data_IF_575040590918
#
_entry.id   IF_575040590918
#
_cell.length_a   1.000
_cell.length_b   1.000
_cell.length_c   1.000
_cell.angle_alpha   90.00
_cell.angle_beta   90.00
_cell.angle_gamma   90.00
#
_symmetry.space_group_name_H-M   'P 1'
#
loop_
_entity.id
_entity.type
_entity.pdbx_description
1 polymer ?
#
# COMPACT_ATOMS: atom_id res chain seq x y z
N UNK A 1 1.29 17.15 2.57
CA UNK A 1 1.04 16.72 1.11
C UNK A 1 0.41 18.04 0.58
N UNK A 2 0.98 18.59 0.06
CA UNK A 2 -0.04 19.80 -1.08
C UNK A 2 -0.18 19.59 -1.88
N UNK A 3 -1.12 18.23 -2.01
CA UNK A 3 -2.00 17.68 -3.10
C UNK A 3 -3.27 18.21 -2.80
N UNK A 4 -3.70 19.63 -3.32
CA UNK A 4 -4.90 20.17 -3.41
C UNK A 4 -6.03 18.92 -4.31
N UNK A 5 -6.07 17.40 -3.85
CA UNK A 5 -7.27 16.60 -4.84
C UNK A 5 -7.99 15.92 -3.73
N UNK A 6 -9.72 16.39 -3.73
CA UNK A 6 -10.36 15.90 -3.17
C UNK A 6 -10.81 13.92 -3.63
N UNK A 7 -11.56 13.52 -3.20
CA UNK A 7 -12.14 12.31 -3.34
C UNK A 7 -12.82 12.72 -4.93
N UNK A 8 -13.54 13.70 -4.59
CA UNK A 8 -14.37 14.23 -5.82
C UNK A 8 -13.78 14.69 -7.05
N UNK A 9 -12.62 15.02 -6.74
CA UNK A 9 -11.71 15.40 -8.38
C UNK A 9 -10.93 14.27 -8.36
N UNK A 10 -10.69 13.09 -8.14
CA UNK A 10 -10.72 11.74 -8.29
C UNK A 10 -11.24 11.14 -8.79
N UNK A 11 -12.93 10.83 -8.35
CA UNK A 11 -13.85 10.74 -8.85
C UNK A 11 -14.22 11.13 -10.87
N UNK A 12 -14.08 12.31 -10.75
CA UNK A 12 -14.39 13.43 -11.41
C UNK A 12 -13.23 12.91 -13.23
N UNK A 13 -12.18 12.53 -12.43
CA UNK A 13 -10.99 12.28 -13.50
C UNK A 13 -11.03 11.08 -13.70
N UNK A 14 -11.30 9.88 -12.84
CA UNK A 14 -11.46 8.65 -13.39
C UNK A 14 -12.46 8.10 -14.05
N UNK A 15 -14.04 9.03 -13.75
CA UNK A 15 -15.14 8.68 -15.27
C UNK A 15 -14.33 9.84 -16.59
N UNK A 16 -13.64 10.62 -16.20
CA UNK A 16 -12.95 11.12 -17.74
C UNK A 16 -11.80 9.68 -18.09
N UNK A 17 -11.48 9.59 -17.50
CA UNK A 17 -10.32 8.36 -18.24
C UNK A 17 -11.67 7.22 -18.59
N UNK A 18 -12.24 6.54 -18.22
CA UNK A 18 -13.18 5.73 -18.40
C UNK A 18 -13.72 5.80 -19.86
N UNK A 19 -14.22 7.27 -19.94
CA UNK A 19 -15.01 7.54 -20.78
C UNK A 19 -14.05 7.86 -22.35
N UNK A 20 -12.92 7.75 -22.50
CA UNK A 20 -11.94 7.72 -23.34
C UNK A 20 -11.61 6.31 -23.32
N UNK A 21 -11.93 5.30 -22.82
CA UNK A 21 -11.49 4.18 -22.17
C UNK A 21 -9.69 3.68 -22.33
N UNK A 22 -9.50 4.43 -20.69
CA UNK A 22 -8.26 5.22 -20.44
C UNK A 22 -8.60 3.87 -19.20
N UNK A 23 -7.47 3.05 -18.76
CA UNK A 23 -7.33 2.12 -17.90
C UNK A 23 -6.43 3.25 -16.41
N UNK A 24 -7.37 3.48 -15.52
CA UNK A 24 -6.65 3.69 -14.54
C UNK A 24 -6.08 2.98 -13.57
N UNK A 25 -4.56 3.46 -12.88
CA UNK A 25 -3.87 2.58 -12.05
C UNK A 25 -3.99 3.67 -11.22
N UNK A 26 -4.35 3.46 -9.88
CA UNK A 26 -3.89 4.11 -8.93
C UNK A 26 -2.43 3.97 -7.23
N UNK A 27 -2.50 4.29 -6.72
CA UNK A 27 -1.10 4.47 -6.19
C UNK A 27 -1.61 4.74 -4.36
N UNK A 28 -1.19 3.98 -3.84
CA UNK A 28 -2.07 3.91 -2.24
C UNK A 28 -0.66 3.85 -1.45
N UNK A 29 -0.76 5.09 -0.19
CA UNK A 29 0.23 5.22 0.50
C UNK A 29 -0.32 4.52 1.69
N UNK A 30 0.80 3.11 1.98
CA UNK A 30 0.84 2.65 3.56
C UNK A 30 0.99 3.62 4.07
N UNK A 31 0.59 3.76 5.32
CA UNK A 31 1.37 4.82 6.48
C UNK A 31 1.47 6.06 6.17
N UNK A 32 0.43 6.66 5.71
CA UNK A 32 0.43 7.93 5.31
C UNK A 32 0.84 9.24 6.38
N UNK A 33 1.79 10.29 6.52
CA UNK A 33 1.95 10.87 8.07
C UNK A 33 -0.10 11.67 8.07
N UNK A 34 0.28 11.53 9.93
CA UNK A 34 -0.99 11.85 10.24
C UNK A 34 -2.31 10.92 10.68
N UNK A 35 -1.47 9.64 9.85
CA UNK A 35 -2.19 8.41 10.25
C UNK A 35 -1.79 7.20 11.88
N UNK A 36 -3.02 6.80 12.19
CA UNK A 36 -2.14 5.91 13.07
C UNK A 36 -1.85 4.73 13.03
N UNK A 37 -0.46 4.02 13.57
CA UNK A 37 -0.10 2.89 13.13
C UNK A 37 -0.95 2.06 13.13
N UNK A 38 -1.51 1.55 14.09
CA UNK A 38 -3.10 0.73 13.95
C UNK A 38 -4.13 1.18 13.21
N UNK A 39 -4.27 2.50 12.37
CA UNK A 39 -5.12 2.45 11.27
C UNK A 39 -4.71 2.49 10.12
N UNK A 40 -3.48 1.95 9.81
CA UNK A 40 -2.70 2.31 8.66
C UNK A 40 -3.22 1.22 7.03
N UNK A 41 -3.27 -0.26 7.94
CA UNK A 41 -4.08 -1.57 7.13
C UNK A 41 -5.48 -1.01 6.61
N UNK A 42 -6.39 -0.25 7.40
CA UNK A 42 -7.86 0.19 7.36
C UNK A 42 -7.60 1.40 6.45
N UNK A 43 -6.65 2.29 6.51
CA UNK A 43 -6.38 3.28 6.06
C UNK A 43 -6.48 2.89 4.07
N UNK A 44 -5.57 1.95 4.35
CA UNK A 44 -5.36 1.50 2.96
C UNK A 44 -6.07 0.58 2.12
N UNK A 45 -6.51 -0.46 2.85
CA UNK A 45 -8.04 -0.77 2.60
C UNK A 45 -9.01 -0.05 1.98
N UNK A 46 -9.50 1.12 2.91
CA UNK A 46 -10.69 1.84 2.25
C UNK A 46 -10.33 2.47 1.24
N UNK A 47 -8.96 3.16 0.83
CA UNK A 47 -8.21 3.97 0.42
C UNK A 47 -7.87 2.72 -1.66
N UNK A 48 -7.92 1.76 -1.54
CA UNK A 48 -8.23 0.27 -2.44
C UNK A 48 -9.64 0.41 -2.80
N UNK A 49 -9.92 -0.13 -1.46
CA UNK A 49 -11.89 0.07 -2.12
C UNK A 49 -12.50 1.11 -3.14
N UNK A 50 -12.12 2.12 -2.22
CA UNK A 50 -12.59 3.65 -3.24
C UNK A 50 -12.17 3.55 -4.60
N UNK A 51 -10.94 3.32 -4.71
CA UNK A 51 -10.25 3.05 -6.66
C UNK A 51 -11.29 2.27 -7.20
N UNK A 52 -11.14 0.79 -6.50
CA UNK A 52 -12.55 -0.03 -7.15
C UNK A 52 -13.61 0.78 -7.50
N UNK A 53 -14.05 1.49 -6.71
CA UNK A 53 -15.82 1.91 -6.54
C UNK A 53 -15.75 3.21 -8.09
N UNK A 54 -14.75 3.81 -8.13
CA UNK A 54 -13.99 4.38 -9.18
C UNK A 54 -13.71 4.46 -10.32
N UNK A 55 -13.48 2.39 -10.96
CA UNK A 55 -13.05 1.85 -12.14
C UNK A 55 -11.94 1.98 -12.32
N UNK A 56 -10.92 1.85 -10.66
CA UNK A 56 -9.34 1.48 -11.35
C UNK A 56 -9.43 -0.05 -11.83
N UNK A 57 -8.52 -0.30 -12.36
CA UNK A 57 -8.48 -1.43 -12.59
C UNK A 57 -7.05 -2.37 -11.90
N UNK A 58 -6.32 -1.48 -11.68
CA UNK A 58 -5.56 -1.65 -10.91
C UNK A 58 -4.64 -0.69 -9.50
N UNK A 59 -4.35 -1.14 -8.53
CA UNK A 59 -3.93 -0.28 -7.21
C UNK A 59 -2.73 -0.68 -7.22
N UNK A 60 -1.53 -0.06 -6.63
CA UNK A 60 -0.53 -0.60 -6.03
C UNK A 60 0.17 0.14 -4.43
N UNK A 61 0.04 -0.66 -3.21
CA UNK A 61 0.39 -0.66 -2.24
C UNK A 61 1.49 0.41 -1.98
N UNK A 62 1.93 1.26 -1.45
CA UNK A 62 3.42 1.70 -1.75
C UNK A 62 3.86 2.18 -0.07
N UNK A 63 4.62 1.67 0.47
CA UNK A 63 4.93 1.91 1.71
C UNK A 63 5.49 2.72 1.67
N UNK A 64 5.35 3.91 2.66
CA UNK A 64 5.62 5.46 2.96
C UNK A 64 6.87 5.78 3.63
N UNK A 65 7.92 6.54 3.01
CA UNK A 65 9.53 6.17 3.60
C UNK A 65 9.69 7.66 3.87
N UNK A 66 10.99 8.05 4.77
CA UNK A 66 11.33 8.81 4.99
C UNK A 66 12.70 9.20 3.81
N UNK A 67 13.66 9.97 4.32
CA UNK A 67 14.38 10.74 3.39
C UNK A 67 14.29 11.84 2.54
N UNK A 68 13.30 12.50 2.58
CA UNK A 68 13.14 14.10 2.22
C UNK A 68 12.69 14.96 3.45
N UNK A 69 13.32 16.01 3.25
CA UNK A 69 13.13 17.02 4.41
C UNK A 69 11.66 17.24 5.15
N UNK A 70 11.08 16.90 4.17
CA UNK A 70 9.47 17.13 4.78
C UNK A 70 9.06 15.69 6.20
N UNK A 71 9.07 14.59 5.28
CA UNK A 71 8.90 13.50 5.81
C UNK A 71 10.10 13.66 7.06
N UNK A 72 11.03 14.10 7.30
CA UNK A 72 12.28 13.51 8.11
C UNK A 72 11.96 14.19 9.16
N UNK A 73 11.54 15.87 8.90
CA UNK A 73 11.18 16.91 10.04
C UNK A 73 9.40 16.30 10.57
N UNK A 74 8.83 15.39 9.74
CA UNK A 74 7.62 14.96 10.28
C UNK A 74 8.00 13.62 11.51
N UNK A 75 8.53 12.68 10.72
CA UNK A 75 9.23 11.99 11.87
C UNK A 75 9.78 12.11 13.09
N UNK A 76 10.91 13.53 13.13
CA UNK A 76 11.44 13.95 14.28
C UNK A 76 10.15 14.40 15.09
N UNK A 77 9.52 15.29 14.89
CA UNK A 77 8.05 15.52 15.36
C UNK A 77 7.16 14.38 16.18
N UNK A 78 7.36 12.93 16.02
CA UNK A 78 6.00 12.11 16.04
C UNK A 78 4.86 11.98 15.56
N UNK A 79 4.82 12.68 14.25
CA UNK A 79 3.85 12.51 13.49
C UNK A 79 3.69 11.76 12.40
N UNK A 80 4.91 11.18 12.21
CA UNK A 80 4.69 9.72 11.08
C UNK A 80 6.06 8.44 11.55
N UNK A 81 5.73 7.86 11.05
CA UNK A 81 5.95 6.61 11.80
C UNK A 81 6.32 5.68 10.08
N UNK A 82 7.74 5.14 9.76
CA UNK A 82 7.73 4.10 8.87
C UNK A 82 6.65 3.43 8.81
N UNK A 83 6.22 2.36 7.93
CA UNK A 83 5.21 1.52 8.30
C UNK A 83 6.12 -0.18 8.35
N UNK A 84 5.43 -1.30 8.91
CA UNK A 84 6.60 -2.63 8.70
C UNK A 84 5.90 -3.16 7.86
N UNK A 85 6.79 -4.66 7.42
CA UNK A 85 6.85 -4.94 6.58
C UNK A 85 5.94 -6.09 6.81
N UNK A 86 5.48 -6.24 7.97
CA UNK A 86 4.20 -6.68 8.49
C UNK A 86 2.82 -5.60 7.82
N UNK A 87 2.71 -4.37 8.09
CA UNK A 87 1.74 -4.40 7.51
C UNK A 87 1.24 -4.00 6.32
N UNK A 88 2.52 -4.11 5.65
CA UNK A 88 2.45 -4.13 3.74
C UNK A 88 1.80 -5.64 3.63
N UNK A 89 2.00 -6.58 4.57
CA UNK A 89 1.56 -8.06 3.96
C UNK A 89 0.23 -7.87 4.57
N UNK A 90 -0.05 -7.53 5.56
CA UNK A 90 -1.57 -7.49 6.28
C UNK A 90 -2.46 -6.69 5.32
N UNK A 91 -1.90 -5.30 4.51
CA UNK A 91 -2.67 -4.53 3.72
C UNK A 91 -2.55 -5.14 2.59
N UNK A 92 -2.24 -6.39 1.97
CA UNK A 92 -2.47 -6.96 0.66
C UNK A 92 -3.12 -8.09 0.87
N UNK A 93 -2.88 -8.99 2.13
CA UNK A 93 -4.32 -9.82 2.19
C UNK A 93 -5.86 -8.89 2.46
N UNK A 94 -5.69 -7.72 2.94
CA UNK A 94 -6.76 -7.37 3.29
C UNK A 94 -7.64 -6.98 1.69
N UNK A 95 -6.97 -6.94 1.11
CA UNK A 95 -6.98 -5.89 -0.46
C UNK A 95 -7.38 -7.18 -1.66
N UNK A 96 -6.47 -7.94 -1.89
CA UNK A 96 -6.45 -8.68 -2.88
C UNK A 96 -7.60 -9.84 -2.82
N UNK A 97 -8.03 -10.24 -3.60
CA UNK A 97 -8.90 -11.36 -4.47
C UNK A 97 -9.90 -10.31 -4.94
N UNK A 98 -10.16 -9.36 -5.30
CA UNK A 98 -11.45 -8.89 -6.28
C UNK A 98 -10.97 -9.50 -7.86
N UNK A 99 -12.20 -10.13 -8.53
CA UNK A 99 -12.07 -10.74 -9.80
C UNK A 99 -11.86 -9.67 -10.80
N UNK A 100 -11.93 -8.10 -10.60
CA UNK A 100 -11.79 -7.48 -11.86
C UNK A 100 -10.78 -6.24 -11.39
N UNK A 101 -10.13 -6.36 -10.44
CA UNK A 101 -8.83 -5.40 -9.81
C UNK A 101 -7.92 -5.99 -9.32
N UNK A 102 -6.85 -5.84 -10.02
CA UNK A 102 -5.42 -6.15 -9.21
C UNK A 102 -4.45 -4.89 -8.46
N UNK A 103 -3.68 -5.72 -7.29
CA UNK A 103 -3.40 -4.98 -6.45
C UNK A 103 -2.40 -5.42 -6.34
N UNK A 104 -1.02 -4.82 -6.08
CA UNK A 104 0.36 -4.80 -6.05
C UNK A 104 0.78 -4.13 -5.23
N UNK A 105 1.92 -4.70 -4.47
CA UNK A 105 2.82 -4.46 -3.36
C UNK A 105 3.93 -3.74 -4.23
N UNK A 106 4.59 -2.39 -3.74
CA UNK A 106 5.76 -2.15 -4.08
C UNK A 106 6.69 -2.48 -3.26
N UNK A 107 7.21 -3.73 -3.96
CA UNK A 107 8.63 -4.06 -3.33
C UNK A 107 9.89 -3.43 -3.20
N UNK A 108 9.82 -2.04 -4.06
CA UNK A 108 11.29 -0.98 -3.86
C UNK A 108 11.73 -1.55 -2.34
N UNK A 109 13.14 -1.69 -2.28
CA UNK A 109 13.66 -1.22 -1.28
C UNK A 109 12.94 -1.67 0.71
N UNK A 110 12.42 -2.52 -0.29
CA UNK A 110 11.68 -3.51 1.48
C UNK A 110 12.36 -3.86 2.53
N UNK A 111 13.96 -3.74 2.37
CA UNK A 111 15.01 -4.07 3.76
C UNK A 111 14.57 -3.48 4.56
N UNK A 112 14.03 -1.78 4.29
CA UNK A 112 14.41 -0.79 5.12
C UNK A 112 12.57 -1.09 6.29
N UNK A 113 11.93 -1.84 5.88
CA UNK A 113 10.78 -2.11 6.42
C UNK A 113 10.73 -3.37 7.74
N UNK A 114 11.52 -4.06 7.20
CA UNK A 114 11.80 -5.48 7.84
C UNK A 114 12.51 -5.40 9.01
N UNK A 115 12.39 -5.66 10.51
CA UNK A 115 12.55 -5.74 11.67
C UNK A 115 13.56 -6.99 11.44
N UNK A 116 13.24 -7.96 11.08
CA UNK A 116 13.78 -9.64 11.12
C UNK A 116 14.86 -9.84 9.75
N UNK A 117 16.29 -9.79 9.93
CA UNK A 117 16.92 -10.18 8.52
C UNK A 117 16.63 -12.10 8.04
N UNK A 118 15.92 -12.99 8.97
CA UNK A 118 15.96 -13.69 8.90
C UNK A 118 15.10 -14.14 7.81
N UNK A 119 13.65 -14.51 7.78
CA UNK A 119 12.17 -14.30 7.42
C UNK A 119 12.26 -13.07 6.35
N UNK A 120 13.20 -12.30 6.05
CA UNK A 120 12.91 -11.20 4.81
C UNK A 120 12.47 -11.79 3.85
N UNK A 121 13.48 -12.76 2.94
CA UNK A 121 13.70 -13.01 1.84
C UNK A 121 12.48 -14.15 1.63
N UNK A 122 12.54 -14.63 2.52
CA UNK A 122 10.94 -15.67 2.27
C UNK A 122 9.38 -14.81 2.30
N UNK A 123 9.63 -13.65 3.09
CA UNK A 123 8.57 -12.76 3.22
C UNK A 123 8.81 -11.57 1.71
N UNK A 124 9.54 -11.88 1.25
CA UNK A 124 9.76 -10.88 0.17
C UNK A 124 9.03 -11.58 -0.99
N UNK A 125 9.64 -12.85 -1.08
CA UNK A 125 9.08 -13.81 -1.94
C UNK A 125 7.43 -13.99 -2.22
N UNK A 126 7.34 -14.18 -0.66
CA UNK A 126 5.88 -14.12 -0.84
C UNK A 126 4.86 -13.46 -1.54
N UNK A 127 5.55 -11.92 -1.14
CA UNK A 127 5.20 -10.79 -1.67
C UNK A 127 4.85 -10.56 -3.34
N UNK A 128 6.41 -11.29 -3.83
CA UNK A 128 6.48 -10.87 -5.31
C UNK A 128 5.39 -12.52 -5.85
N UNK A 129 5.20 -13.45 -5.42
CA UNK A 129 4.61 -14.63 -5.81
C UNK A 129 3.10 -14.00 -5.61
N UNK A 130 2.44 -13.18 -4.86
CA UNK A 130 0.92 -12.72 -4.85
C UNK A 130 1.01 -11.54 -6.20
N UNK A 131 1.90 -10.62 -5.67
CA UNK A 131 1.91 -10.02 -7.35
C UNK A 131 1.83 -10.37 -8.48
N UNK A 132 2.27 -11.63 -8.73
CA UNK A 132 2.16 -12.37 -10.11
C UNK A 132 0.36 -13.45 -9.93
N UNK A 133 0.60 -13.67 -8.83
CA UNK A 133 -0.34 -14.73 -9.35
C UNK A 133 -1.61 -13.92 -8.74
N UNK A 134 -1.69 -13.14 -7.87
CA UNK A 134 -2.85 -12.73 -7.20
C UNK A 134 -3.71 -12.76 -6.24
N UNK A 135 -3.14 -14.11 -5.71
CA UNK A 135 -3.59 -15.04 -4.76
C UNK A 135 -3.49 -14.79 -3.62
N UNK A 136 -3.91 -14.99 -2.18
CA UNK A 136 -3.54 -14.81 -1.37
C UNK A 136 -2.81 -16.16 -0.62
N UNK A 137 -1.60 -15.56 0.19
CA UNK A 137 -0.62 -17.02 0.18
C UNK A 137 -0.38 -16.56 1.98
N UNK A 138 -0.16 -18.28 2.82
CA UNK A 138 -0.03 -18.26 3.63
C UNK A 138 1.38 -17.73 4.41
N UNK A 139 1.12 -16.96 5.84
CA UNK A 139 1.93 -15.86 6.10
C UNK A 139 3.27 -16.62 6.65
N UNK A 140 4.52 -15.98 6.23
CA UNK A 140 5.65 -16.56 6.37
C UNK A 140 6.17 -16.59 8.25
N UNK A 141 5.59 -17.75 8.71
CA UNK A 141 5.87 -18.27 10.56
C UNK A 141 7.46 -17.88 11.01
N UNK A 142 7.57 -16.91 11.95
CA UNK A 142 8.62 -16.20 12.15
C UNK A 142 8.77 -16.45 13.80
N UNK A 143 9.30 -16.96 14.52
CA UNK A 143 9.92 -16.81 15.96
C UNK A 143 10.17 -15.28 16.68
N UNK A 144 11.00 -14.63 15.34
CA UNK A 144 11.57 -13.41 15.73
C UNK A 144 10.41 -12.12 15.31
N UNK A 145 9.43 -12.52 14.83
CA UNK A 145 8.41 -11.28 14.63
C UNK A 145 6.74 -11.50 15.09
N UNK A 146 6.87 -12.29 16.59
CA UNK A 146 5.87 -12.25 17.25
C UNK A 146 5.73 -10.90 17.94
#
# INVERSE_FOLDING_TARGET
LNKRVSPDDFSAAASLLEKNQIDLRSFVLLQPPFVLENESVEWAKRSVDFSIDCGASVSCIIPTRTGNGAMDTLAKAGKFHEPTLGQLEDAMDATIGSPNHRVFADLWDLKRFSKCPICFDARHSRLEEINNSQVPLDKIDCACCH
#
